data_IF_142617093718
#
_entry.id   IF_142617093718
#
_cell.length_a   1.000
_cell.length_b   1.000
_cell.length_c   1.000
_cell.angle_alpha   90.00
_cell.angle_beta   90.00
_cell.angle_gamma   90.00
#
_symmetry.space_group_name_H-M   'P 1'
#
loop_
_entity.id
_entity.type
_entity.pdbx_description
1 polymer ?
#
# COMPACT_ATOMS: atom_id res chain seq x y z
N UNK A 1 -35.74 -14.43 34.61
CA UNK A 1 -35.46 -13.86 32.98
C UNK A 1 -34.00 -13.50 33.82
N UNK A 2 -33.45 -13.77 32.99
CA UNK A 2 -32.02 -13.97 32.89
C UNK A 2 -30.92 -13.83 31.80
N UNK A 3 -30.58 -12.85 31.36
CA UNK A 3 -29.83 -12.50 30.08
C UNK A 3 -28.32 -13.50 30.05
N UNK A 4 -27.73 -14.65 29.05
CA UNK A 4 -26.89 -15.30 28.87
C UNK A 4 -26.44 -14.88 27.85
N UNK A 5 -25.10 -13.83 27.94
CA UNK A 5 -24.20 -13.51 27.03
C UNK A 5 -23.53 -14.34 26.69
N UNK A 6 -23.46 -14.95 24.89
CA UNK A 6 -22.40 -15.68 25.04
C UNK A 6 -21.19 -15.14 24.32
N UNK A 7 -20.17 -15.26 24.92
CA UNK A 7 -18.78 -14.61 24.16
C UNK A 7 -17.96 -15.74 23.69
N UNK A 8 -17.88 -15.68 22.48
CA UNK A 8 -17.12 -16.98 21.51
C UNK A 8 -15.49 -16.48 21.60
N UNK A 9 -14.78 -16.96 22.22
CA UNK A 9 -13.36 -17.37 22.36
C UNK A 9 -12.80 -17.84 21.38
N UNK A 10 -12.06 -17.82 20.67
CA UNK A 10 -11.83 -18.38 19.61
C UNK A 10 -10.53 -19.51 19.58
N UNK A 11 -10.55 -20.71 19.38
CA UNK A 11 -9.77 -21.92 20.15
C UNK A 11 -8.43 -21.97 19.35
N UNK A 12 -7.85 -21.05 18.69
CA UNK A 12 -6.84 -21.05 17.97
C UNK A 12 -5.28 -20.96 18.62
N UNK A 13 -5.46 -20.88 20.18
CA UNK A 13 -4.06 -20.41 21.06
C UNK A 13 -4.02 -21.44 21.84
N UNK A 14 -3.94 -23.00 21.19
CA UNK A 14 -3.18 -23.88 22.15
C UNK A 14 -2.50 -24.84 21.07
N UNK A 15 -1.57 -24.41 19.91
CA UNK A 15 -0.18 -24.92 19.81
C UNK A 15 0.76 -23.91 20.03
N UNK A 16 1.98 -24.90 20.52
CA UNK A 16 3.31 -24.12 20.69
C UNK A 16 3.44 -23.55 21.72
N UNK A 17 4.11 -23.87 22.43
CA UNK A 17 4.52 -23.16 24.17
C UNK A 17 5.14 -22.33 23.77
N UNK A 18 5.66 -21.32 24.54
CA UNK A 18 6.43 -20.21 25.19
C UNK A 18 7.66 -20.74 25.92
N UNK A 19 9.07 -19.82 25.69
CA UNK A 19 10.00 -19.35 26.46
C UNK A 19 10.86 -18.55 25.39
N UNK A 20 11.59 -17.21 25.92
CA UNK A 20 12.37 -16.50 25.51
C UNK A 20 12.44 -15.21 25.87
N UNK A 21 12.68 -14.81 26.99
CA UNK A 21 12.29 -13.21 27.66
C UNK A 21 13.57 -13.11 26.96
N UNK A 22 13.36 -11.31 26.31
CA UNK A 22 14.09 -10.10 26.78
C UNK A 22 13.49 -8.83 26.46
N UNK A 23 13.91 -7.44 26.82
CA UNK A 23 13.85 -6.24 26.15
C UNK A 23 12.94 -5.59 25.50
N UNK A 24 11.92 -4.86 26.47
CA UNK A 24 11.64 -3.65 25.82
C UNK A 24 12.45 -2.50 25.50
N UNK A 25 12.59 -2.61 24.08
CA UNK A 25 12.69 -1.26 23.57
C UNK A 25 11.86 -0.27 22.89
N UNK A 26 11.66 0.64 23.53
CA UNK A 26 10.94 2.01 23.21
C UNK A 26 11.91 2.97 22.11
N UNK A 27 11.55 2.86 20.51
CA UNK A 27 12.32 3.50 19.94
C UNK A 27 11.58 5.04 20.07
N UNK A 28 12.45 6.30 20.89
CA UNK A 28 12.81 7.01 21.00
C UNK A 28 12.97 8.54 19.48
N UNK A 29 12.11 9.31 19.35
CA UNK A 29 12.52 10.31 18.23
C UNK A 29 13.90 10.79 18.43
N UNK A 30 14.62 11.20 17.03
CA UNK A 30 15.78 11.86 17.43
C UNK A 30 15.32 13.39 17.64
N UNK A 31 16.50 13.63 18.87
CA UNK A 31 16.57 15.25 19.05
C UNK A 31 17.11 15.93 18.03
N UNK A 32 16.38 16.78 17.07
CA UNK A 32 17.18 18.04 16.17
C UNK A 32 17.43 19.03 17.18
N UNK A 33 18.77 19.43 16.57
CA UNK A 33 19.48 20.46 18.03
C UNK A 33 18.58 22.05 17.66
N UNK A 34 19.24 22.78 18.76
CA UNK A 34 18.32 24.37 18.94
C UNK A 34 18.70 25.09 18.17
N UNK A 35 18.28 25.83 17.09
CA UNK A 35 18.89 27.07 16.22
C UNK A 35 17.77 28.48 17.05
N UNK A 36 18.72 29.15 17.58
CA UNK A 36 18.84 30.56 17.75
C UNK A 36 17.73 31.40 17.56
N UNK A 37 16.87 31.90 18.28
CA UNK A 37 16.17 33.41 17.56
C UNK A 37 14.76 33.78 18.43
N UNK A 38 15.29 34.31 19.53
CA UNK A 38 14.73 35.10 20.26
C UNK A 38 14.03 36.60 19.44
N UNK A 39 12.57 36.27 19.47
CA UNK A 39 12.00 37.77 19.61
C UNK A 39 11.82 38.59 20.92
N UNK A 40 11.75 40.34 20.51
CA UNK A 40 12.18 40.87 21.94
C UNK A 40 10.50 40.65 22.54
N UNK A 41 9.83 40.15 23.75
CA UNK A 41 8.52 40.53 23.91
C UNK A 41 8.79 41.91 25.21
N UNK A 42 7.78 42.21 25.38
CA UNK A 42 8.00 43.58 25.65
C UNK A 42 7.62 43.88 27.48
N UNK A 43 8.62 43.36 28.09
CA UNK A 43 8.35 43.63 30.12
C UNK A 43 8.56 45.08 30.82
N UNK A 44 7.14 45.28 31.03
CA UNK A 44 7.48 46.48 31.76
C UNK A 44 8.28 46.43 32.97
N UNK A 45 9.37 47.24 33.36
CA UNK A 45 9.73 47.13 34.89
C UNK A 45 10.16 48.34 35.41
N UNK A 46 9.39 48.71 36.35
CA UNK A 46 9.28 49.35 37.55
C UNK A 46 10.76 49.65 38.14
N UNK A 47 11.24 50.44 37.98
CA UNK A 47 12.55 50.55 39.11
C UNK A 47 12.62 51.66 39.19
N UNK A 48 12.78 51.73 41.25
CA UNK A 48 13.30 52.77 41.84
C UNK A 48 15.04 52.82 42.19
N UNK A 49 15.12 53.67 42.24
CA UNK A 49 16.57 53.57 43.35
C UNK A 49 17.41 54.83 42.97
N UNK A 50 17.44 56.16 43.63
CA UNK A 50 18.30 56.68 44.84
C UNK A 50 19.86 57.06 44.41
N UNK A 51 19.96 58.51 43.69
CA UNK A 51 21.33 58.82 43.89
C UNK A 51 20.82 60.00 44.21
N UNK A 52 21.94 60.43 45.52
CA UNK A 52 21.90 61.64 46.05
C UNK A 52 22.99 62.41 46.22
N UNK A 53 23.43 63.64 46.39
CA UNK A 53 24.42 64.76 46.54
C UNK A 53 23.96 65.97 46.60
N UNK A 54 23.63 66.38 48.06
CA UNK A 54 24.03 67.04 49.26
C UNK A 54 24.95 67.92 49.08
N UNK A 55 24.45 69.25 49.32
CA UNK A 55 25.08 70.77 49.67
C UNK A 55 24.73 71.52 50.28
N UNK A 56 25.50 71.34 51.38
CA UNK A 56 25.49 72.79 52.88
C UNK A 56 25.17 74.02 52.71
N UNK A 57 24.57 75.37 53.08
CA UNK A 57 24.61 75.05 54.53
C UNK A 57 22.99 76.01 55.03
N UNK A 58 21.92 75.96 56.00
CA UNK A 58 22.54 76.55 57.32
C UNK A 58 23.02 78.00 57.25
N UNK A 59 22.42 79.15 58.07
CA UNK A 59 21.08 79.29 58.84
C UNK A 59 20.60 80.47 58.60
N UNK A 60 19.46 80.83 59.38
CA UNK A 60 19.35 80.27 61.07
C UNK A 60 17.50 80.74 61.08
N UNK A 61 17.61 81.52 62.56
CA UNK A 61 15.71 82.02 62.49
C UNK A 61 15.70 83.16 63.05
N UNK A 62 14.94 83.87 62.61
CA UNK A 62 14.03 84.70 63.92
C UNK A 62 12.91 85.81 63.55
N UNK A 63 12.20 85.15 64.67
CA UNK A 63 10.92 86.07 64.40
C UNK A 63 10.81 87.63 64.87
N UNK A 64 10.31 88.24 63.54
CA UNK A 64 9.98 90.18 63.75
C UNK A 64 8.77 90.06 63.82
N UNK A 65 7.36 90.78 64.52
CA UNK A 65 6.36 91.73 64.63
C UNK A 65 6.82 93.10 64.03
N UNK A 66 5.75 93.48 63.10
CA UNK A 66 5.05 94.63 62.96
C UNK A 66 6.38 96.18 63.03
N UNK A 67 6.70 96.63 61.90
CA UNK A 67 7.08 98.12 62.21
C UNK A 67 6.45 98.92 61.23
N UNK A 68 5.45 100.16 60.60
CA UNK A 68 4.30 100.31 60.75
C UNK A 68 5.27 101.90 59.51
N UNK A 69 5.92 101.66 58.69
CA UNK A 69 6.33 102.41 57.55
C UNK A 69 6.42 101.50 56.24
N UNK A 70 5.92 100.40 55.93
CA UNK A 70 6.24 100.03 54.38
C UNK A 70 5.34 100.06 53.64
N UNK A 71 4.05 100.96 53.94
CA UNK A 71 2.62 101.22 52.93
C UNK A 71 3.45 101.71 51.16
N UNK A 72 4.26 102.68 51.07
CA UNK A 72 4.58 103.20 49.83
C UNK A 72 5.72 102.44 49.14
N UNK A 73 6.41 101.60 50.22
CA UNK A 73 7.19 100.46 49.62
C UNK A 73 6.67 99.33 49.24
N UNK A 74 5.55 98.77 50.17
CA UNK A 74 5.12 97.62 49.65
C UNK A 74 4.21 97.71 48.69
N UNK A 75 3.21 98.79 47.70
CA UNK A 75 2.80 98.87 46.55
C UNK A 75 3.95 98.81 45.48
N UNK A 76 4.85 99.40 45.71
CA UNK A 76 6.20 99.83 44.61
C UNK A 76 6.84 98.12 44.93
N UNK A 77 6.78 97.38 45.92
CA UNK A 77 7.42 95.93 45.93
C UNK A 77 6.18 95.00 45.21
N UNK A 78 4.83 95.31 45.39
CA UNK A 78 3.47 94.56 44.90
C UNK A 78 3.57 94.75 43.22
N UNK A 79 3.18 96.31 42.90
CA UNK A 79 3.81 96.51 41.68
C UNK A 79 4.79 95.77 40.97
N UNK A 80 5.80 96.09 41.36
CA UNK A 80 7.20 94.83 40.96
C UNK A 80 7.31 93.59 40.37
N UNK A 81 6.64 92.86 42.01
CA UNK A 81 6.02 91.68 42.28
C UNK A 81 5.17 91.32 40.83
N UNK A 82 3.76 92.12 40.57
CA UNK A 82 3.23 92.31 39.95
C UNK A 82 3.66 92.24 38.45
N UNK A 83 4.42 92.81 37.77
CA UNK A 83 5.62 93.24 36.71
C UNK A 83 6.29 91.93 36.21
N UNK A 84 6.60 91.05 37.87
CA UNK A 84 7.53 89.77 37.37
C UNK A 84 6.45 88.55 37.26
N UNK A 85 5.11 88.61 37.58
CA UNK A 85 4.28 87.65 37.77
C UNK A 85 3.78 88.25 36.23
N UNK A 86 3.32 89.11 35.88
CA UNK A 86 3.06 89.65 34.41
C UNK A 86 4.21 88.59 33.30
N UNK A 87 5.22 89.29 33.50
CA UNK A 87 6.77 88.91 32.76
C UNK A 87 6.50 87.27 32.87
N UNK A 88 6.17 86.28 33.84
CA UNK A 88 5.84 84.96 34.02
C UNK A 88 4.59 84.19 33.17
N UNK A 89 4.15 85.27 33.70
CA UNK A 89 2.76 84.46 32.40
C UNK A 89 2.44 84.66 31.35
N UNK A 90 3.53 86.11 30.85
CA UNK A 90 3.99 86.01 29.26
C UNK A 90 4.47 85.06 28.72
N UNK A 91 5.26 84.63 29.81
CA UNK A 91 6.28 83.32 29.35
C UNK A 91 5.56 82.29 29.19
N UNK A 92 4.53 82.06 30.12
CA UNK A 92 3.62 80.61 30.14
C UNK A 92 2.94 80.83 28.93
N UNK A 93 2.56 82.19 28.58
CA UNK A 93 1.38 81.70 27.33
C UNK A 93 2.35 81.39 26.15
N UNK A 94 3.97 82.18 25.89
CA UNK A 94 4.38 81.24 25.03
C UNK A 94 4.87 80.60 25.09
N UNK A 95 4.84 79.27 26.27
CA UNK A 95 5.06 77.87 26.12
C UNK A 95 4.34 77.22 26.04
N UNK A 96 2.49 77.93 26.22
CA UNK A 96 1.59 77.27 26.00
C UNK A 96 1.28 77.47 24.42
N UNK A 97 1.49 78.28 24.07
CA UNK A 97 1.54 78.51 22.33
C UNK A 97 2.52 77.59 21.76
N UNK A 98 3.78 77.55 21.88
CA UNK A 98 5.21 76.65 21.89
C UNK A 98 4.02 75.33 21.86
N UNK A 99 3.82 74.76 23.15
CA UNK A 99 3.19 73.41 23.34
C UNK A 99 1.80 72.78 22.00
N UNK A 100 1.03 74.28 21.99
CA UNK A 100 -0.06 74.09 21.43
C UNK A 100 0.83 73.85 19.36
N UNK A 101 1.41 74.41 18.92
CA UNK A 101 1.91 74.47 18.03
C UNK A 101 2.77 72.90 17.50
N UNK A 102 3.74 72.51 18.92
CA UNK A 102 4.33 70.81 18.25
C UNK A 102 3.10 70.10 18.75
N UNK A 103 2.25 70.11 19.40
CA UNK A 103 1.17 69.08 19.28
C UNK A 103 0.56 69.13 17.79
N UNK A 104 -0.17 70.32 17.25
CA UNK A 104 -0.56 70.02 16.37
C UNK A 104 0.60 69.78 14.74
N UNK A 105 2.01 69.87 15.30
CA UNK A 105 2.91 69.34 14.63
C UNK A 105 2.95 67.79 14.85
N UNK A 106 2.86 67.04 15.95
CA UNK A 106 3.00 65.80 16.35
C UNK A 106 1.83 65.22 15.55
N UNK A 107 0.55 65.76 15.45
CA UNK A 107 -0.45 65.44 15.16
C UNK A 107 -0.96 65.48 13.57
N UNK A 108 -0.02 66.20 12.92
CA UNK A 108 0.13 66.45 11.19
C UNK A 108 1.27 65.04 11.10
N UNK A 109 2.37 64.96 11.45
CA UNK A 109 3.13 64.15 11.81
C UNK A 109 2.49 62.46 12.01
N UNK A 110 1.86 62.34 13.27
CA UNK A 110 0.95 60.94 13.51
C UNK A 110 0.08 60.44 11.98
N UNK A 111 -0.71 61.60 11.68
CA UNK A 111 -1.41 61.77 10.41
C UNK A 111 -0.62 61.41 9.12
N UNK A 112 0.80 61.94 9.06
CA UNK A 112 1.34 61.01 7.73
C UNK A 112 1.82 59.65 7.94
N UNK A 113 2.24 59.67 9.29
CA UNK A 113 2.63 58.16 9.80
C UNK A 113 1.43 56.91 9.48
N UNK A 114 0.53 57.62 10.10
CA UNK A 114 -0.80 56.73 9.89
C UNK A 114 -1.68 56.43 8.12
N UNK A 115 -1.25 57.59 7.85
CA UNK A 115 -1.17 57.93 5.69
C UNK A 115 -0.13 56.54 5.21
N UNK A 116 1.06 56.69 5.39
CA UNK A 116 2.14 55.79 5.30
C UNK A 116 1.92 54.60 5.75
N UNK A 117 1.32 54.06 6.41
CA UNK A 117 0.66 52.64 7.81
C UNK A 117 -0.38 52.31 6.95
N UNK A 118 -1.16 53.08 6.43
CA UNK A 118 -2.35 52.67 5.58
C UNK A 118 -2.09 52.53 4.39
N UNK A 119 -1.04 52.67 4.12
CA UNK A 119 -0.62 51.91 2.84
C UNK A 119 -0.29 50.78 2.94
N UNK A 120 -1.25 49.94 2.85
CA UNK A 120 -0.40 48.48 3.17
C UNK A 120 0.10 47.64 2.92
N UNK A 121 0.23 46.69 2.42
CA UNK A 121 1.48 45.62 1.88
C UNK A 121 1.68 46.20 0.65
N UNK A 122 2.21 46.31 0.06
CA UNK A 122 2.33 47.00 -1.82
C UNK A 122 1.66 45.64 -2.26
N UNK A 123 0.74 45.70 -3.58
CA UNK A 123 0.23 44.77 -4.46
C UNK A 123 1.15 43.93 -5.21
N UNK A 124 2.75 44.24 -5.02
CA UNK A 124 3.57 43.43 -5.08
C UNK A 124 3.84 42.61 -4.23
N UNK A 125 4.05 42.93 -2.51
CA UNK A 125 3.91 41.82 -2.01
C UNK A 125 2.97 41.03 -1.33
N UNK A 126 1.86 41.16 -1.97
CA UNK A 126 0.81 40.36 -1.82
C UNK A 126 0.70 39.25 -2.76
N UNK A 127 1.28 39.81 -4.24
CA UNK A 127 1.14 39.08 -5.31
C UNK A 127 2.69 38.15 -5.13
N UNK A 128 3.98 38.04 -4.09
CA UNK A 128 4.89 37.56 -4.29
C UNK A 128 4.47 36.55 -2.83
N UNK A 129 3.23 36.98 -1.86
CA UNK A 129 3.23 35.75 -0.40
C UNK A 129 2.13 35.20 -1.68
N UNK A 130 1.38 35.66 -2.35
CA UNK A 130 0.88 33.90 -2.85
C UNK A 130 1.10 33.74 -4.02
N UNK A 131 2.53 33.60 -4.48
CA UNK A 131 3.91 33.09 -5.29
C UNK A 131 4.30 31.83 -4.24
N UNK A 132 4.70 32.56 -3.15
CA UNK A 132 5.22 32.05 -1.99
C UNK A 132 4.03 30.53 -1.42
N UNK A 133 2.85 30.89 -1.34
CA UNK A 133 2.64 30.31 -0.83
C UNK A 133 1.81 28.96 -2.06
N UNK A 134 1.92 28.91 -3.46
CA UNK A 134 1.44 28.16 -4.33
C UNK A 134 2.79 27.58 -4.24
N UNK A 135 3.99 28.22 -4.52
CA UNK A 135 5.12 26.82 -4.56
C UNK A 135 5.20 25.97 -3.23
N UNK A 136 4.97 26.64 -2.04
CA UNK A 136 4.73 25.44 -0.75
C UNK A 136 3.58 24.59 -0.87
N UNK A 137 2.45 24.94 -1.56
CA UNK A 137 1.13 23.56 -2.06
C UNK A 137 2.15 23.08 -3.29
N UNK A 138 3.06 23.69 -3.95
CA UNK A 138 3.58 22.54 -5.06
C UNK A 138 4.55 21.64 -4.56
N UNK A 139 5.68 22.07 -3.41
CA UNK A 139 6.61 21.31 -2.90
C UNK A 139 5.72 20.03 -1.78
N UNK A 140 4.69 20.55 -1.03
CA UNK A 140 3.94 19.77 -0.52
C UNK A 140 3.21 18.71 -1.41
N UNK A 141 2.47 18.97 -2.45
CA UNK A 141 2.21 17.88 -3.73
C UNK A 141 3.23 16.84 -3.66
N UNK A 142 4.44 17.49 -4.68
CA UNK A 142 5.54 16.88 -4.86
C UNK A 142 6.13 15.59 -3.81
N UNK A 143 6.03 16.31 -2.36
CA UNK A 143 6.64 15.75 -1.28
C UNK A 143 5.77 14.76 -1.26
N UNK A 144 4.37 14.83 -0.98
CA UNK A 144 3.52 13.44 -1.18
C UNK A 144 3.53 12.41 -2.16
N UNK A 145 3.62 13.05 -3.17
CA UNK A 145 3.79 12.01 -4.42
C UNK A 145 4.84 11.55 -4.46
N UNK A 146 6.39 11.90 -3.89
CA UNK A 146 7.53 11.72 -3.34
C UNK A 146 7.43 10.25 -2.39
N UNK A 147 6.95 10.61 -1.55
CA UNK A 147 6.72 9.77 -0.23
C UNK A 147 5.39 8.59 -0.35
N UNK A 148 4.47 8.37 -1.74
CA UNK A 148 4.20 7.62 -2.49
C UNK A 148 4.32 6.59 -2.74
N UNK A 149 5.23 6.97 -4.02
CA UNK A 149 6.88 6.54 -4.50
C UNK A 149 7.44 5.69 -4.22
N UNK A 150 7.79 6.16 -3.06
CA UNK A 150 9.27 5.84 -2.27
C UNK A 150 8.23 4.33 -1.42
N UNK A 151 7.21 4.64 -1.13
CA UNK A 151 6.15 3.14 -0.61
C UNK A 151 6.08 1.89 -1.53
N UNK A 152 5.66 2.80 -2.50
CA UNK A 152 5.55 1.60 -3.76
C UNK A 152 7.01 1.11 -4.05
N UNK A 153 7.92 2.16 -4.25
CA UNK A 153 9.35 1.08 -4.28
C UNK A 153 9.78 0.21 -3.22
N UNK A 154 9.47 0.71 -1.97
CA UNK A 154 9.88 -0.32 -0.38
C UNK A 154 9.23 -2.08 -1.08
N UNK A 155 7.61 -1.18 -1.48
CA UNK A 155 6.69 -2.78 -1.65
C UNK A 155 7.55 -3.31 -2.98
N UNK A 156 7.51 -3.04 -3.87
CA UNK A 156 8.38 -3.95 -5.29
C UNK A 156 9.80 -4.12 -4.93
N UNK A 157 10.56 -3.58 -3.97
CA UNK A 157 11.88 -4.39 -3.04
C UNK A 157 11.45 -5.31 -2.62
N UNK A 158 10.22 -5.33 -1.79
CA UNK A 158 9.91 -6.18 -0.81
C UNK A 158 9.56 -7.63 -1.68
N UNK A 159 8.42 -7.32 -2.82
CA UNK A 159 8.09 -8.24 -3.99
C UNK A 159 9.29 -9.33 -5.04
N UNK A 160 10.16 -8.19 -5.39
CA UNK A 160 11.60 -8.49 -6.17
C UNK A 160 12.37 -9.86 -4.57
N UNK A 161 11.89 -9.34 -3.70
CA UNK A 161 12.57 -10.28 -2.65
C UNK A 161 11.81 -11.81 -2.20
N UNK A 162 10.91 -11.95 -2.00
CA UNK A 162 9.89 -12.52 -1.97
C UNK A 162 9.92 -13.84 -3.65
N UNK A 163 9.98 -13.25 -4.56
CA UNK A 163 10.11 -13.75 -5.76
C UNK A 163 11.31 -14.57 -6.13
N UNK A 164 12.40 -13.44 -5.53
CA UNK A 164 13.61 -14.49 -5.72
C UNK A 164 13.64 -15.62 -5.02
N UNK A 165 13.38 -15.44 -3.32
CA UNK A 165 13.44 -16.67 -2.86
C UNK A 165 12.54 -17.85 -2.89
N UNK A 166 11.13 -17.42 -3.70
CA UNK A 166 10.58 -18.53 -4.49
C UNK A 166 11.14 -19.64 -5.51
N UNK A 167 12.17 -18.61 -6.43
CA UNK A 167 12.96 -18.76 -7.48
C UNK A 167 14.07 -19.64 -7.23
N UNK A 168 15.02 -19.17 -5.75
CA UNK A 168 16.05 -20.07 -4.91
C UNK A 168 15.39 -21.49 -4.89
N UNK A 169 13.75 -21.63 -3.99
CA UNK A 169 13.21 -23.07 -3.75
C UNK A 169 12.96 -23.43 -4.66
N UNK A 170 12.51 -23.22 -5.72
CA UNK A 170 12.04 -23.63 -7.26
C UNK A 170 13.49 -24.64 -7.73
N UNK A 171 14.49 -23.72 -7.51
CA UNK A 171 15.75 -24.67 -8.19
C UNK A 171 16.13 -25.96 -7.43
N UNK A 172 16.01 -25.61 -6.43
CA UNK A 172 16.45 -26.43 -5.38
C UNK A 172 15.67 -28.04 -5.46
N UNK A 173 14.51 -27.53 -5.61
CA UNK A 173 13.33 -28.58 -5.82
C UNK A 173 13.76 -29.20 -7.05
N UNK A 174 13.91 -28.20 -8.03
CA UNK A 174 14.38 -29.01 -9.54
C UNK A 174 15.36 -30.50 -9.23
N UNK A 175 16.34 -29.02 -8.86
CA UNK A 175 17.78 -30.08 -8.48
C UNK A 175 17.89 -31.21 -7.72
N UNK A 176 16.67 -31.26 -6.45
CA UNK A 176 16.09 -32.67 -6.48
C UNK A 176 15.57 -33.41 -7.11
N UNK A 177 14.41 -33.09 -7.68
CA UNK A 177 13.89 -33.93 -8.48
C UNK A 177 14.85 -34.44 -10.36
N UNK A 178 15.98 -33.42 -10.29
CA UNK A 178 17.01 -34.08 -11.42
C UNK A 178 17.73 -35.46 -10.98
N UNK A 179 18.29 -35.69 -9.82
CA UNK A 179 19.17 -36.15 -9.04
C UNK A 179 18.21 -37.66 -8.44
N UNK A 180 17.16 -37.15 -7.98
CA UNK A 180 15.84 -38.52 -8.49
C UNK A 180 15.46 -39.07 -9.83
N UNK A 181 15.27 -38.37 -10.56
CA UNK A 181 15.28 -39.35 -12.16
C UNK A 181 16.20 -39.53 -12.57
N UNK A 182 17.95 -39.18 -12.39
CA UNK A 182 19.01 -39.63 -12.44
C UNK A 182 19.11 -40.81 -11.40
N UNK A 183 19.29 -41.36 -9.99
CA UNK A 183 19.47 -42.61 -9.54
C UNK A 183 17.73 -43.30 -10.18
N UNK A 184 16.82 -43.02 -10.45
CA UNK A 184 15.74 -43.40 -11.47
C UNK A 184 16.38 -44.61 -12.41
N UNK A 185 16.87 -43.56 -13.61
CA UNK A 185 17.93 -44.58 -14.59
C UNK A 185 18.86 -44.72 -14.68
N UNK A 186 19.47 -44.97 -13.06
CA UNK A 186 20.64 -46.01 -13.11
C UNK A 186 20.23 -47.38 -12.47
N UNK A 187 18.91 -47.40 -11.82
CA UNK A 187 18.40 -48.46 -11.25
C UNK A 187 17.44 -48.98 -12.35
N UNK A 188 17.35 -48.97 -13.48
CA UNK A 188 16.58 -49.10 -14.64
C UNK A 188 17.52 -49.51 -15.17
N UNK A 189 18.91 -49.15 -15.41
CA UNK A 189 19.83 -49.51 -16.29
C UNK A 189 20.23 -50.80 -15.33
N UNK A 190 20.66 -50.91 -14.05
CA UNK A 190 21.13 -52.13 -13.35
C UNK A 190 20.13 -53.16 -13.48
N UNK A 191 18.70 -52.62 -13.31
CA UNK A 191 17.71 -53.39 -13.08
C UNK A 191 17.65 -54.28 -14.69
N UNK A 192 17.99 -53.40 -16.18
CA UNK A 192 18.06 -54.10 -17.68
C UNK A 192 18.97 -55.23 -17.38
N UNK A 193 20.26 -54.99 -16.86
CA UNK A 193 21.22 -56.00 -16.75
C UNK A 193 21.11 -57.15 -16.31
N UNK A 194 20.56 -56.88 -14.98
CA UNK A 194 20.39 -58.25 -13.95
C UNK A 194 19.00 -58.67 -15.02
N UNK A 195 18.03 -58.58 -16.13
CA UNK A 195 17.38 -58.76 -16.52
C UNK A 195 18.23 -59.94 -18.21
N UNK A 196 19.30 -59.08 -18.59
CA UNK A 196 19.55 -59.68 -19.35
C UNK A 196 20.78 -60.64 -18.70
N UNK A 197 21.13 -60.90 -17.86
CA UNK A 197 21.92 -61.93 -17.57
C UNK A 197 21.23 -63.12 -16.94
N UNK A 198 19.84 -63.03 -16.35
CA UNK A 198 19.16 -63.79 -15.83
C UNK A 198 18.21 -64.36 -17.15
N UNK A 199 17.66 -63.67 -18.30
CA UNK A 199 17.41 -64.07 -19.34
C UNK A 199 18.75 -65.46 -19.90
N UNK A 200 20.06 -65.02 -20.07
CA UNK A 200 21.11 -65.75 -20.12
C UNK A 200 21.41 -67.03 -19.74
N UNK A 201 20.44 -66.67 -18.22
CA UNK A 201 20.62 -67.90 -17.32
C UNK A 201 19.56 -68.97 -17.77
N UNK A 202 18.56 -68.46 -18.04
CA UNK A 202 17.23 -69.36 -18.47
C UNK A 202 17.62 -69.70 -19.83
N UNK A 203 17.96 -69.05 -20.99
CA UNK A 203 18.64 -69.99 -22.07
C UNK A 203 19.52 -71.19 -22.11
N UNK A 204 20.87 -70.98 -21.23
CA UNK A 204 21.42 -71.68 -20.86
C UNK A 204 21.08 -73.27 -19.97
N UNK A 205 20.11 -73.02 -19.15
CA UNK A 205 19.29 -74.03 -18.19
C UNK A 205 18.82 -74.57 -19.48
N UNK A 206 17.91 -74.03 -20.76
CA UNK A 206 17.17 -74.66 -21.61
C UNK A 206 17.90 -75.61 -22.50
N UNK A 207 18.85 -74.89 -22.38
CA UNK A 207 20.23 -75.86 -23.33
C UNK A 207 20.53 -77.09 -22.40
N UNK A 208 20.96 -76.45 -21.13
CA UNK A 208 21.14 -78.32 -20.58
C UNK A 208 19.91 -78.92 -20.52
N UNK A 209 19.11 -78.80 -19.95
CA UNK A 209 17.68 -79.59 -20.01
C UNK A 209 16.81 -80.33 -21.80
N UNK A 210 17.91 -79.29 -23.03
CA UNK A 210 17.44 -80.34 -23.88
C UNK A 210 18.49 -81.03 -24.30
N UNK A 211 19.94 -80.91 -23.54
CA UNK A 211 21.01 -82.02 -24.00
C UNK A 211 20.77 -82.77 -22.53
N UNK A 212 20.38 -82.79 -21.50
CA UNK A 212 20.08 -83.97 -20.77
C UNK A 212 18.68 -84.94 -21.56
N UNK A 213 17.50 -84.81 -22.02
CA UNK A 213 16.47 -84.89 -22.40
C UNK A 213 16.91 -85.94 -23.81
N UNK A 214 18.09 -85.56 -24.63
CA UNK A 214 19.16 -86.12 -25.83
C UNK A 214 19.70 -87.10 -24.74
N UNK A 215 20.15 -87.08 -23.50
CA UNK A 215 20.76 -88.31 -23.25
C UNK A 215 19.59 -89.29 -22.61
N UNK A 216 19.14 -89.28 -21.80
CA UNK A 216 17.86 -89.82 -21.27
C UNK A 216 16.87 -90.79 -22.64
N UNK A 217 16.77 -90.01 -23.81
CA UNK A 217 16.76 -90.59 -25.14
C UNK A 217 17.21 -91.72 -25.54
N UNK A 218 18.70 -91.17 -25.28
CA UNK A 218 19.56 -92.51 -25.38
C UNK A 218 19.62 -93.47 -24.98
N UNK A 219 19.49 -93.52 -23.96
CA UNK A 219 19.63 -94.39 -22.66
C UNK A 219 18.63 -95.60 -22.42
N UNK A 220 17.36 -94.56 -22.58
CA UNK A 220 16.24 -95.50 -22.50
C UNK A 220 15.90 -96.36 -23.91
N UNK A 221 16.32 -95.65 -24.69
CA UNK A 221 16.50 -97.20 -26.14
C UNK A 221 17.54 -98.19 -25.99
N UNK A 222 18.49 -98.00 -25.11
CA UNK A 222 19.19 -99.09 -24.97
C UNK A 222 18.60 -99.90 -23.91
N UNK A 223 18.19 -99.48 -22.73
CA UNK A 223 17.82 -99.83 -21.49
C UNK A 223 16.65 -100.81 -22.67
N UNK A 224 15.53 -99.91 -23.20
CA UNK A 224 14.43 -101.06 -24.20
C UNK A 224 15.10 -102.37 -24.57
N UNK A 225 16.39 -102.42 -25.62
CA UNK A 225 16.47 -103.28 -25.92
C UNK A 225 17.55 -104.80 -25.44
N UNK A 226 18.31 -104.02 -23.89
CA UNK A 226 18.02 -105.14 -23.22
C UNK A 226 16.91 -106.00 -22.53
N UNK A 227 15.94 -105.00 -21.95
CA UNK A 227 14.92 -105.48 -21.39
C UNK A 227 13.97 -106.55 -22.39
N UNK A 228 14.12 -105.87 -23.79
CA UNK A 228 13.54 -107.27 -24.76
C UNK A 228 13.86 -108.86 -24.72
N UNK A 229 15.40 -108.47 -24.27
CA UNK A 229 16.09 -109.73 -23.93
C UNK A 229 15.93 -110.72 -22.82
N UNK A 230 15.36 -109.89 -22.05
CA UNK A 230 15.27 -110.83 -20.27
C UNK A 230 14.02 -110.79 -20.34
N UNK A 231 12.78 -110.45 -20.93
CA UNK A 231 11.65 -110.59 -20.46
C UNK A 231 10.74 -112.70 -21.58
N UNK A 232 11.73 -113.13 -21.72
CA UNK A 232 11.68 -114.46 -22.30
C UNK A 232 12.35 -115.78 -20.80
N UNK A 233 11.17 -115.36 -20.03
CA UNK A 233 10.83 -116.75 -18.93
C UNK A 233 11.09 -116.11 -16.99
N UNK A 234 9.88 -116.46 -16.94
CA UNK A 234 9.01 -117.38 -15.63
C UNK A 234 7.81 -116.96 -15.68
N UNK A 235 7.00 -117.81 -15.97
CA UNK A 235 5.29 -117.90 -15.44
C UNK A 235 5.41 -118.18 -14.01
N UNK A 236 4.30 -118.04 -13.38
CA UNK A 236 3.78 -118.36 -11.97
C UNK A 236 4.05 -120.15 -11.43
N UNK A 237 3.47 -120.35 -10.52
CA UNK A 237 2.62 -120.88 -9.45
C UNK A 237 2.58 -121.00 -7.78
N UNK A 238 1.26 -120.37 -7.43
CA UNK A 238 1.07 -120.29 -6.08
C UNK A 238 1.05 -121.94 -5.65
N UNK A 239 0.40 -122.73 -4.42
CA UNK A 239 -0.07 -123.06 -3.88
C UNK A 239 -0.30 -123.70 -2.01
N UNK A 240 -0.93 -122.58 -1.68
CA UNK A 240 -1.93 -122.74 0.16
C UNK A 240 -1.02 -123.57 0.64
N UNK A 241 -1.32 -123.37 2.32
CA UNK A 241 -1.27 -123.97 3.50
C UNK A 241 -2.16 -124.75 4.06
N UNK A 242 -2.51 -125.92 4.18
CA UNK A 242 -3.64 -126.38 4.40
C UNK A 242 -3.94 -126.47 5.98
N UNK A 243 -5.46 -126.78 6.45
CA UNK A 243 -5.81 -126.49 7.81
C UNK A 243 -5.78 -125.06 8.68
N UNK A 244 -6.85 -124.40 8.45
CA UNK A 244 -6.48 -123.07 9.27
C UNK A 244 -7.20 -123.27 10.42
N UNK A 245 -8.34 -123.71 10.98
CA UNK A 245 -9.50 -123.11 11.48
C UNK A 245 -9.31 -122.86 13.10
N UNK A 246 -8.64 -123.83 13.80
CA UNK A 246 -8.32 -123.90 15.30
C UNK A 246 -7.24 -123.46 15.72
N UNK A 247 -6.33 -123.21 14.69
CA UNK A 247 -4.73 -122.69 14.65
C UNK A 247 -5.06 -121.22 14.16
N UNK A 248 -6.08 -120.73 13.40
CA UNK A 248 -6.42 -119.62 12.87
C UNK A 248 -7.04 -118.66 14.25
N UNK A 249 -7.59 -119.33 15.38
CA UNK A 249 -8.08 -118.38 16.55
C UNK A 249 -6.71 -118.01 17.41
N UNK A 250 -6.16 -118.76 17.57
CA UNK A 250 -4.76 -119.11 18.51
C UNK A 250 -3.51 -117.84 17.39
N UNK A 251 -3.36 -118.58 16.55
CA UNK A 251 -2.50 -117.30 15.51
C UNK A 251 -3.58 -116.38 15.30
N UNK A 252 -5.14 -115.72 15.48
CA UNK A 252 -5.76 -115.00 14.97
C UNK A 252 -5.20 -113.95 16.36
N UNK A 253 -5.32 -114.26 17.98
CA UNK A 253 -4.47 -113.76 18.74
C UNK A 253 -2.74 -113.58 18.70
N UNK A 254 -2.44 -114.21 17.74
CA UNK A 254 -0.53 -114.19 17.84
C UNK A 254 -0.33 -113.42 16.33
N UNK A 255 -1.48 -113.38 15.28
CA UNK A 255 -1.52 -112.80 14.70
C UNK A 255 -2.14 -111.25 14.71
N UNK A 256 -2.72 -110.80 16.15
CA UNK A 256 -3.38 -109.54 16.51
C UNK A 256 -2.41 -109.15 17.41
N UNK A 257 -1.52 -109.81 18.18
CA UNK A 257 -0.11 -109.75 19.13
C UNK A 257 0.71 -109.60 18.38
N UNK A 258 1.23 -110.24 16.90
CA UNK A 258 2.23 -110.41 16.07
C UNK A 258 1.63 -108.81 14.60
N UNK A 259 0.92 -108.92 14.23
CA UNK A 259 0.34 -107.41 13.73
C UNK A 259 0.19 -106.06 14.30
N UNK A 260 0.34 -106.68 15.36
CA UNK A 260 0.07 -105.18 16.71
C UNK A 260 2.04 -105.06 16.54
N UNK A 261 2.83 -106.26 17.14
CA UNK A 261 4.05 -105.71 17.28
C UNK A 261 4.73 -105.98 15.77
N UNK A 262 4.32 -105.95 14.74
CA UNK A 262 4.85 -105.69 13.57
C UNK A 262 3.90 -104.32 12.99
N UNK A 263 2.76 -104.12 13.64
CA UNK A 263 2.53 -102.43 13.36
C UNK A 263 3.72 -101.58 14.21
N UNK A 264 3.68 -101.88 15.54
CA UNK A 264 4.78 -101.16 16.13
C UNK A 264 6.24 -101.35 15.73
N UNK A 265 6.37 -102.72 15.59
CA UNK A 265 7.59 -102.59 15.28
C UNK A 265 8.19 -102.27 13.53
N UNK A 266 7.14 -101.91 12.75
CA UNK A 266 7.34 -101.31 11.59
C UNK A 266 7.28 -99.55 11.78
N UNK A 267 6.71 -99.16 12.42
CA UNK A 267 6.63 -97.60 12.93
C UNK A 267 8.17 -97.66 13.81
N UNK A 268 8.67 -98.47 14.68
CA UNK A 268 9.57 -98.75 15.34
C UNK A 268 10.88 -98.84 13.95
N UNK A 269 10.29 -99.65 13.06
CA UNK A 269 11.82 -99.59 11.88
C UNK A 269 11.37 -98.35 10.68
N UNK A 270 10.22 -98.02 10.82
CA UNK A 270 10.40 -96.55 10.17
C UNK A 270 10.97 -95.04 11.11
N UNK A 271 10.70 -95.38 11.93
CA UNK A 271 11.33 -94.12 12.67
C UNK A 271 13.03 -94.63 13.30
N UNK A 272 13.64 -95.91 13.43
CA UNK A 272 14.67 -96.26 13.82
C UNK A 272 15.39 -96.13 12.58
N UNK A 273 15.13 -95.54 11.85
CA UNK A 273 15.72 -95.72 10.02
C UNK A 273 15.86 -94.40 10.17
N UNK A 274 17.07 -93.84 10.60
CA UNK A 274 17.81 -92.27 11.01
C UNK A 274 17.33 -91.49 9.66
N UNK A 275 17.30 -92.17 8.88
CA UNK A 275 17.34 -91.28 7.65
C UNK A 275 15.53 -91.21 6.72
N UNK A 276 14.80 -92.27 7.39
CA UNK A 276 13.50 -91.53 6.95
C UNK A 276 13.13 -91.07 7.98
N UNK A 277 13.31 -91.33 9.34
CA UNK A 277 12.83 -89.86 10.45
C UNK A 277 13.63 -89.13 10.35
N UNK A 278 14.85 -88.71 9.65
CA UNK A 278 15.25 -87.43 9.47
C UNK A 278 15.05 -86.68 8.03
N UNK A 279 14.27 -87.35 7.25
CA UNK A 279 13.65 -86.92 5.89
C UNK A 279 12.20 -86.52 6.38
N UNK A 280 11.52 -86.95 7.14
CA UNK A 280 10.21 -87.00 7.16
C UNK A 280 10.07 -85.71 8.09
N UNK A 281 11.22 -85.50 9.25
CA UNK A 281 11.09 -84.24 9.62
C UNK A 281 11.98 -83.15 8.98
N UNK A 282 12.62 -83.21 8.30
CA UNK A 282 13.24 -82.28 7.21
C UNK A 282 12.57 -81.81 6.57
N UNK A 283 11.25 -82.87 5.56
CA UNK A 283 10.31 -82.43 4.73
C UNK A 283 9.00 -81.42 5.88
N UNK A 284 8.63 -81.98 7.17
CA UNK A 284 7.97 -81.23 7.80
C UNK A 284 8.45 -79.56 8.14
N UNK A 285 9.74 -79.67 8.13
CA UNK A 285 10.57 -78.64 8.38
C UNK A 285 10.14 -77.54 7.23
N UNK A 286 10.51 -78.44 6.05
CA UNK A 286 10.64 -77.11 5.02
C UNK A 286 9.38 -76.43 4.72
N UNK A 287 8.01 -77.38 4.85
CA UNK A 287 6.61 -77.36 4.92
C UNK A 287 6.49 -76.54 5.67
N UNK A 288 6.64 -76.23 6.74
CA UNK A 288 6.43 -75.16 7.84
C UNK A 288 7.46 -73.96 7.34
N UNK A 289 8.54 -73.75 6.92
CA UNK A 289 9.34 -72.59 6.43
C UNK A 289 8.47 -72.14 5.70
N UNK A 290 8.30 -72.98 4.56
CA UNK A 290 7.60 -72.73 2.71
C UNK A 290 6.31 -71.68 3.26
N UNK A 291 5.39 -72.36 4.45
CA UNK A 291 4.08 -71.80 4.72
C UNK A 291 4.48 -70.27 5.61
N UNK A 292 5.50 -70.29 6.28
CA UNK A 292 6.14 -69.33 6.89
C UNK A 292 6.44 -68.15 5.84
N UNK A 293 7.03 -68.69 5.19
CA UNK A 293 7.45 -67.36 4.02
C UNK A 293 6.63 -67.16 3.28
N UNK A 294 5.48 -67.76 3.02
CA UNK A 294 3.99 -67.92 1.77
C UNK A 294 3.52 -66.60 3.08
N UNK A 295 2.99 -66.86 3.96
CA UNK A 295 2.66 -65.98 4.88
C UNK A 295 3.43 -64.95 5.25
N UNK A 296 4.12 -64.43 5.82
CA UNK A 296 5.07 -63.42 5.51
C UNK A 296 4.93 -62.63 4.25
N UNK A 297 5.45 -62.84 3.44
CA UNK A 297 5.40 -62.38 2.06
C UNK A 297 3.56 -62.36 1.58
N UNK A 298 2.33 -62.60 2.00
CA UNK A 298 1.49 -62.38 2.11
C UNK A 298 1.02 -61.11 2.85
N UNK A 299 1.22 -60.81 4.38
CA UNK A 299 1.86 -60.15 5.02
C UNK A 299 2.63 -58.63 4.85
N UNK A 300 3.06 -59.23 4.22
CA UNK A 300 3.95 -57.67 3.42
C UNK A 300 3.35 -57.14 2.13
N UNK A 301 2.61 -57.96 1.32
CA UNK A 301 1.25 -57.77 0.22
C UNK A 301 0.80 -56.91 0.89
N UNK A 302 -0.18 -57.35 2.44
CA UNK A 302 -1.44 -56.50 2.58
C UNK A 302 -0.97 -55.08 3.19
N UNK A 303 0.34 -55.28 3.49
CA UNK A 303 1.14 -53.88 4.38
C UNK A 303 1.10 -53.00 3.19
N UNK A 304 1.80 -53.03 1.66
CA UNK A 304 2.35 -52.31 0.64
C UNK A 304 0.96 -51.87 0.62
N UNK A 305 -0.29 -52.75 0.04
CA UNK A 305 -1.70 -52.28 -0.12
C UNK A 305 -2.01 -51.56 0.56
N UNK A 306 -2.19 -51.14 2.18
CA UNK A 306 -2.66 -50.68 3.11
C UNK A 306 -1.82 -49.57 2.82
N UNK A 307 -0.49 -49.27 2.80
CA UNK A 307 -0.01 -47.83 2.22
C UNK A 307 -0.19 -47.52 0.74
N UNK A 308 -0.03 -48.10 0.36
CA UNK A 308 -0.65 -47.08 -1.17
C UNK A 308 -1.96 -46.80 -1.14
N UNK A 309 -3.19 -48.00 -0.49
CA UNK A 309 -4.36 -47.31 -0.03
C UNK A 309 -4.75 -45.91 0.79
N UNK A 310 -3.70 -45.44 1.64
CA UNK A 310 -3.11 -44.61 2.69
C UNK A 310 -2.90 -43.36 1.78
N UNK A 311 -1.65 -43.27 1.23
CA UNK A 311 -1.51 -42.74 -0.40
C UNK A 311 -2.25 -42.10 -0.77
N UNK A 312 -3.42 -42.90 -1.19
CA UNK A 312 -4.20 -42.36 -2.17
C UNK A 312 -4.97 -41.83 -1.86
N UNK A 313 -5.41 -41.96 -0.64
CA UNK A 313 -6.38 -41.00 0.08
C UNK A 313 -6.28 -40.33 0.72
N UNK A 314 -4.66 -39.59 1.05
CA UNK A 314 -3.84 -38.42 1.37
C UNK A 314 -4.29 -37.67 0.28
N UNK A 315 -3.49 -38.15 -1.14
CA UNK A 315 -3.56 -37.68 -2.22
C UNK A 315 -5.13 -37.17 -2.50
N UNK A 316 -6.08 -37.41 -2.34
CA UNK A 316 -7.54 -37.80 -2.64
C UNK A 316 -7.54 -36.05 -1.81
N UNK A 317 -7.36 -36.26 -0.81
CA UNK A 317 -7.57 -34.58 0.31
C UNK A 317 -6.81 -33.64 -0.04
N UNK A 318 -5.43 -33.97 -0.03
CA UNK A 318 -5.00 -32.81 -1.02
C UNK A 318 -5.36 -32.21 -2.22
N UNK A 319 -6.04 -32.98 -3.14
CA UNK A 319 -6.65 -32.29 -4.35
C UNK A 319 -8.05 -32.08 -3.69
N UNK A 320 -8.80 -32.70 -2.97
CA UNK A 320 -10.00 -31.86 -2.43
C UNK A 320 -9.70 -30.02 -1.86
N UNK A 321 -8.46 -30.06 -0.77
CA UNK A 321 -8.32 -29.12 -0.04
C UNK A 321 -7.84 -28.10 -1.44
N UNK A 322 -7.01 -28.26 -2.50
CA UNK A 322 -6.39 -27.20 -3.47
C UNK A 322 -7.53 -26.98 -4.05
N UNK A 323 -8.67 -27.77 -4.43
CA UNK A 323 -10.26 -27.29 -4.98
C UNK A 323 -10.91 -26.25 -4.05
N UNK A 324 -10.73 -26.67 -2.89
CA UNK A 324 -11.74 -25.38 -2.38
C UNK A 324 -10.97 -24.45 -2.01
N UNK A 325 -9.50 -24.38 -2.32
CA UNK A 325 -8.40 -22.94 -1.72
C UNK A 325 -8.71 -22.22 -3.63
N UNK A 326 -8.82 -22.74 -4.71
CA UNK A 326 -9.22 -22.88 -5.91
C UNK A 326 -10.14 -21.99 -5.89
N UNK A 327 -11.66 -22.69 -5.36
CA UNK A 327 -12.58 -21.88 -5.46
C UNK A 327 -12.63 -20.80 -4.31
N UNK A 328 -12.31 -20.61 -3.40
CA UNK A 328 -12.21 -19.47 -2.41
C UNK A 328 -11.45 -18.31 -2.91
N UNK A 329 -10.50 -18.52 -3.66
CA UNK A 329 -9.59 -18.05 -4.43
C UNK A 329 -10.41 -17.22 -5.66
N UNK A 330 -11.36 -17.79 -6.33
CA UNK A 330 -11.95 -17.69 -7.32
C UNK A 330 -12.94 -16.70 -7.18
N UNK A 331 -14.22 -16.92 -5.62
CA UNK A 331 -14.89 -15.97 -5.03
C UNK A 331 -14.58 -14.57 -4.67
N UNK A 332 -13.49 -14.54 -4.42
CA UNK A 332 -12.35 -13.09 -4.01
C UNK A 332 -12.01 -12.67 -4.81
N UNK A 333 -11.79 -13.32 -6.09
CA UNK A 333 -11.11 -12.51 -7.40
C UNK A 333 -12.66 -11.48 -7.90
N UNK A 334 -13.48 -12.59 -7.96
CA UNK A 334 -15.08 -12.02 -8.33
C UNK A 334 -15.80 -10.91 -7.62
N UNK A 335 -15.59 -11.18 -6.22
CA UNK A 335 -15.69 -9.99 -5.18
C UNK A 335 -14.85 -9.12 -5.75
N UNK A 336 -13.64 -9.03 -5.88
CA UNK A 336 -12.54 -7.57 -5.76
C UNK A 336 -13.23 -7.22 -7.38
N UNK A 337 -13.16 -8.09 -8.48
CA UNK A 337 -13.34 -7.60 -9.74
C UNK A 337 -14.74 -6.35 -9.75
N UNK A 338 -15.80 -7.51 -9.04
CA UNK A 338 -16.88 -6.63 -8.56
C UNK A 338 -16.95 -5.33 -7.50
N UNK A 339 -16.24 -4.83 -6.78
CA UNK A 339 -15.46 -3.92 -6.38
C UNK A 339 -14.72 -2.56 -7.20
N UNK A 340 -13.82 -3.23 -8.11
CA UNK A 340 -13.61 -2.16 -8.95
C UNK A 340 -14.48 -1.72 -9.80
N UNK A 341 -15.37 -2.84 -10.57
CA UNK A 341 -16.60 -2.11 -11.51
C UNK A 341 -17.68 -0.90 -10.47
N UNK A 342 -17.79 -0.86 -9.44
CA UNK A 342 -18.56 -0.26 -9.01
C UNK A 342 -17.93 1.18 -8.48
N UNK A 343 -16.76 0.72 -8.05
CA UNK A 343 -15.37 2.20 -7.87
C UNK A 343 -15.58 2.63 -9.21
N UNK A 344 -15.24 2.54 -10.22
CA UNK A 344 -15.35 2.49 -12.12
C UNK A 344 -16.42 3.75 -12.35
N UNK A 345 -17.64 2.76 -11.82
CA UNK A 345 -19.41 3.47 -11.84
C UNK A 345 -19.74 4.27 -11.21
N UNK A 346 -18.68 5.05 -10.16
CA UNK A 346 -18.92 5.85 -9.29
C UNK A 346 -18.04 6.83 -10.14
N UNK A 347 -16.55 6.64 -10.34
CA UNK A 347 -15.96 7.63 -10.61
C UNK A 347 -16.74 8.29 -11.80
N UNK A 348 -17.25 7.07 -12.60
CA UNK A 348 -17.78 7.85 -14.19
C UNK A 348 -18.85 8.67 -13.76
N UNK A 349 -19.73 8.52 -13.06
CA UNK A 349 -21.13 8.97 -12.19
C UNK A 349 -20.43 10.53 -11.75
N UNK A 350 -19.44 10.68 -10.82
CA UNK A 350 -18.61 11.95 -10.03
C UNK A 350 -18.00 12.63 -10.97
N UNK A 351 -17.35 12.31 -12.32
CA UNK A 351 -16.71 12.57 -13.26
C UNK A 351 -17.93 13.15 -13.95
N UNK A 352 -18.99 12.91 -14.49
CA UNK A 352 -20.26 13.29 -15.00
C UNK A 352 -20.89 14.44 -14.37
N UNK A 353 -20.91 14.18 -13.10
CA UNK A 353 -21.46 15.60 -12.01
C UNK A 353 -20.36 16.85 -12.63
N UNK A 354 -19.27 16.51 -12.09
CA UNK A 354 -18.46 17.35 -12.46
C UNK A 354 -18.46 18.22 -13.92
N UNK A 355 -18.73 17.59 -14.85
CA UNK A 355 -18.38 17.88 -16.16
C UNK A 355 -20.48 18.75 -16.53
N UNK A 356 -21.08 18.41 -15.66
CA UNK A 356 -22.47 18.90 -15.34
C UNK A 356 -22.54 20.27 -14.80
N UNK A 357 -21.68 20.34 -13.60
CA UNK A 357 -21.09 21.81 -12.59
C UNK A 357 -21.03 22.82 -13.47
N UNK A 358 -19.38 22.10 -14.57
CA UNK A 358 -18.74 22.96 -15.36
C UNK A 358 -19.59 23.48 -16.11
N UNK A 359 -20.43 22.99 -17.04
CA UNK A 359 -21.54 23.52 -18.21
C UNK A 359 -22.35 24.35 -17.60
N UNK A 360 -22.82 24.00 -16.24
CA UNK A 360 -24.08 25.01 -15.89
C UNK A 360 -22.96 26.21 -15.73
N UNK A 361 -21.76 26.18 -15.45
CA UNK A 361 -20.99 27.85 -14.85
C UNK A 361 -20.49 28.64 -16.45
N UNK A 362 -20.22 27.35 -17.07
CA UNK A 362 -19.74 28.23 -18.60
C UNK A 362 -21.09 28.40 -19.34
N UNK A 363 -22.28 27.90 -19.13
CA UNK A 363 -24.01 28.86 -19.02
C UNK A 363 -23.78 29.75 -18.70
N UNK A 364 -23.91 30.15 -17.27
CA UNK A 364 -23.62 31.41 -16.64
C UNK A 364 -22.93 32.11 -16.80
N UNK A 365 -21.63 32.17 -17.36
CA UNK A 365 -21.00 32.38 -17.57
C UNK A 365 -21.28 33.48 -18.79
N UNK A 366 -21.67 32.78 -19.95
CA UNK A 366 -22.53 33.04 -21.40
C UNK A 366 -23.82 34.24 -20.76
N UNK A 367 -24.18 33.81 -20.21
CA UNK A 367 -25.61 34.63 -19.35
C UNK A 367 -25.28 36.40 -19.04
N UNK A 368 -24.01 36.18 -18.44
CA UNK A 368 -23.91 36.99 -17.67
C UNK A 368 -22.36 38.13 -18.91
N UNK A 369 -22.05 37.39 -20.03
CA UNK A 369 -21.56 38.01 -20.66
C UNK A 369 -22.34 38.75 -22.12
N UNK A 370 -23.86 38.21 -22.15
CA UNK A 370 -25.00 39.03 -22.91
C UNK A 370 -25.86 40.19 -22.31
N UNK A 371 -25.69 39.73 -20.72
CA UNK A 371 -25.99 40.84 -19.78
C UNK A 371 -25.52 41.74 -20.22
N UNK A 372 -24.02 42.06 -19.76
CA UNK A 372 -23.18 42.64 -19.62
C UNK A 372 -22.78 43.80 -21.57
N UNK A 373 -23.16 42.72 -22.60
CA UNK A 373 -23.17 43.52 -23.23
C UNK A 373 -24.80 44.37 -23.67
N UNK A 374 -25.64 43.54 -23.41
CA UNK A 374 -27.24 44.30 -23.17
C UNK A 374 -26.57 45.90 -22.44
N UNK A 375 -25.94 45.84 -21.36
CA UNK A 375 -26.25 46.90 -20.32
C UNK A 375 -25.15 48.20 -21.20
N UNK A 376 -24.07 47.93 -21.69
CA UNK A 376 -23.30 48.29 -22.26
C UNK A 376 -23.95 49.16 -23.65
N UNK A 377 -24.99 48.50 -24.14
CA UNK A 377 -25.66 49.38 -25.45
C UNK A 377 -27.02 50.42 -24.84
N UNK A 378 -27.30 49.92 -23.57
CA UNK A 378 -27.81 50.59 -23.28
C UNK A 378 -27.52 51.91 -22.25
N UNK A 379 -26.29 51.84 -22.04
CA UNK A 379 -25.41 52.64 -21.91
C UNK A 379 -25.31 54.21 -23.61
N UNK A 380 -24.89 53.26 -24.37
CA UNK A 380 -24.53 53.64 -25.67
C UNK A 380 -25.85 54.48 -26.12
N UNK A 381 -26.77 54.14 -25.73
CA UNK A 381 -28.12 54.88 -26.28
C UNK A 381 -28.48 55.85 -25.50
N UNK A 382 -28.46 55.46 -23.87
CA UNK A 382 -28.21 56.95 -23.16
C UNK A 382 -26.92 58.17 -23.37
N UNK A 383 -26.01 58.02 -23.67
CA UNK A 383 -25.26 58.66 -24.09
C UNK A 383 -25.52 59.50 -25.49
N UNK A 384 -26.02 58.66 -25.92
CA UNK A 384 -26.54 59.00 -27.45
C UNK A 384 -27.95 60.52 -27.10
N UNK A 385 -28.73 60.07 -26.44
CA UNK A 385 -29.99 61.16 -25.63
C UNK A 385 -29.28 62.05 -25.04
N UNK A 386 -28.17 61.96 -23.85
CA UNK A 386 -27.27 63.39 -23.83
C UNK A 386 -26.71 64.04 -24.47
N UNK A 387 -26.43 63.06 -25.85
CA UNK A 387 -25.59 64.12 -26.78
C UNK A 387 -26.42 65.16 -27.57
N UNK A 388 -27.49 64.46 -27.50
CA UNK A 388 -28.64 65.36 -28.62
C UNK A 388 -29.27 66.25 -27.35
N UNK A 389 -29.75 65.67 -26.35
CA UNK A 389 -30.12 67.03 -25.53
C UNK A 389 -28.64 68.44 -25.34
N UNK A 390 -27.47 68.08 -24.91
CA UNK A 390 -26.20 68.88 -25.00
C UNK A 390 -26.76 69.90 -26.17
N UNK A 391 -26.91 69.58 -27.53
CA UNK A 391 -27.05 69.95 -28.71
C UNK A 391 -28.34 70.91 -28.66
N UNK A 392 -29.58 70.15 -27.96
CA UNK A 392 -30.69 71.21 -27.47
C UNK A 392 -30.63 72.49 -26.79
N UNK A 393 -29.28 71.86 -25.64
CA UNK A 393 -28.93 73.32 -24.59
C UNK A 393 -28.24 74.46 -25.24
N UNK A 394 -27.33 73.61 -26.50
CA UNK A 394 -26.66 74.56 -27.10
C UNK A 394 -27.40 75.23 -27.91
N UNK A 395 -28.07 74.72 -28.65
CA UNK A 395 -28.94 76.23 -29.54
C UNK A 395 -30.41 76.51 -29.04
N UNK A 396 -30.93 76.32 -27.64
CA UNK A 396 -31.60 77.07 -27.08
C UNK A 396 -30.69 78.23 -26.46
N UNK A 397 -29.24 77.93 -25.96
CA UNK A 397 -28.10 79.06 -25.28
C UNK A 397 -28.41 80.40 -26.61
N UNK A 398 -27.69 79.27 -27.65
CA UNK A 398 -27.56 80.40 -28.90
C UNK A 398 -28.61 81.49 -29.63
N UNK A 399 -30.06 80.92 -29.55
CA UNK A 399 -30.90 81.75 -29.65
C UNK A 399 -31.39 82.88 -28.26
N UNK A 400 -31.10 82.42 -27.21
CA UNK A 400 -31.54 83.76 -25.85
C UNK A 400 -29.69 84.55 -26.61
N UNK A 401 -28.77 83.94 -26.82
CA UNK A 401 -27.65 84.82 -27.11
C UNK A 401 -28.03 86.02 -28.53
N UNK A 402 -29.13 85.13 -29.51
CA UNK A 402 -30.01 86.24 -30.05
C UNK A 402 -30.63 87.04 -30.42
N UNK A 403 -31.53 86.67 -29.12
CA UNK A 403 -32.84 87.90 -28.75
C UNK A 403 -32.09 89.20 -27.77
N UNK A 404 -30.39 88.85 -27.21
CA UNK A 404 -29.93 89.85 -26.75
C UNK A 404 -29.20 90.45 -27.46
N UNK A 405 -28.44 90.16 -28.52
CA UNK A 405 -27.56 90.87 -29.75
C UNK A 405 -28.56 91.77 -30.54
N UNK A 406 -29.88 91.37 -30.96
CA UNK A 406 -30.71 92.35 -31.49
C UNK A 406 -30.34 93.42 -31.46
N UNK A 407 -29.81 94.26 -29.67
CA UNK A 407 -30.07 95.25 -29.14
C UNK A 407 -28.46 96.40 -29.42
N UNK A 408 -27.48 95.68 -30.47
CA UNK A 408 -26.23 96.72 -31.22
C UNK A 408 -25.83 96.33 -32.48
N UNK A 409 -26.18 96.84 -32.95
CA UNK A 409 -25.11 97.57 -34.36
C UNK A 409 -25.10 96.41 -35.84
N UNK A 410 -25.41 96.22 -36.72
CA UNK A 410 -25.44 95.16 -37.68
C UNK A 410 -23.94 95.73 -38.18
N UNK A 411 -22.91 94.68 -39.13
CA UNK A 411 -22.49 94.28 -40.30
C UNK A 411 -21.49 93.16 -40.13
N UNK A 412 -21.86 92.51 -41.74
CA UNK A 412 -21.87 90.89 -42.15
C UNK A 412 -20.39 90.42 -41.75
N UNK A 413 -19.68 89.16 -41.71
CA UNK A 413 -19.02 88.03 -42.90
C UNK A 413 -18.64 87.11 -42.59
N UNK A 414 -19.04 86.07 -43.47
CA UNK A 414 -17.94 84.91 -44.09
C UNK A 414 -17.99 84.02 -42.46
N UNK A 415 -17.87 82.76 -42.90
CA UNK A 415 -17.39 81.32 -42.20
C UNK A 415 -15.52 81.61 -41.98
N UNK A 416 -15.63 81.16 -40.57
CA UNK A 416 -14.67 80.38 -39.97
C UNK A 416 -14.43 78.76 -39.77
N UNK A 417 -13.68 78.30 -39.78
CA UNK A 417 -13.55 76.36 -39.32
C UNK A 417 -12.79 77.16 -37.87
N UNK A 418 -13.69 76.85 -36.74
CA UNK A 418 -13.17 76.36 -35.58
C UNK A 418 -14.38 74.82 -35.03
N UNK A 419 -13.13 73.93 -35.53
CA UNK A 419 -13.43 72.47 -35.27
C UNK A 419 -12.28 72.45 -34.00
N UNK A 420 -13.75 73.05 -32.97
CA UNK A 420 -12.70 72.45 -31.72
C UNK A 420 -12.69 71.60 -31.43
N UNK A 421 -12.00 70.46 -32.01
CA UNK A 421 -11.08 69.27 -31.33
C UNK A 421 -11.29 69.28 -30.20
N UNK A 422 -12.04 68.17 -29.79
CA UNK A 422 -11.93 67.72 -28.55
C UNK A 422 -12.63 65.98 -28.74
N UNK A 423 -12.31 65.85 -29.79
CA UNK A 423 -12.06 63.80 -30.06
C UNK A 423 -11.28 63.60 -28.71
N UNK A 424 -11.58 63.03 -27.68
CA UNK A 424 -11.36 62.45 -26.54
C UNK A 424 -11.64 60.95 -27.22
N UNK A 425 -10.99 60.29 -28.15
CA UNK A 425 -11.37 58.56 -28.50
C UNK A 425 -10.71 58.28 -27.88
N UNK A 426 -11.39 57.79 -26.88
CA UNK A 426 -10.80 57.05 -26.07
C UNK A 426 -10.90 55.38 -26.82
N UNK A 427 -10.71 54.79 -27.83
CA UNK A 427 -10.30 53.35 -28.65
C UNK A 427 -10.24 52.56 -27.72
N UNK A 428 -11.03 51.60 -27.01
CA UNK A 428 -11.31 51.01 -26.00
C UNK A 428 -10.84 49.84 -26.48
N UNK A 429 -9.56 49.70 -26.99
CA UNK A 429 -8.84 48.45 -27.63
C UNK A 429 -9.04 47.42 -26.64
N UNK A 430 -9.61 46.52 -27.07
CA UNK A 430 -10.42 45.17 -26.44
C UNK A 430 -9.20 44.01 -27.01
N UNK A 431 -8.25 43.25 -26.37
CA UNK A 431 -7.82 42.31 -26.63
C UNK A 431 -8.58 40.82 -26.32
N UNK A 432 -8.89 40.50 -26.97
CA UNK A 432 -9.97 38.93 -26.69
C UNK A 432 -8.42 37.83 -26.25
N UNK A 433 -7.67 37.80 -24.61
CA UNK A 433 -7.04 37.03 -25.22
C UNK A 433 -7.90 35.58 -24.25
N UNK A 434 -7.58 34.76 -24.94
CA UNK A 434 -8.11 33.40 -24.85
C UNK A 434 -6.62 32.24 -24.08
N UNK A 435 -6.98 32.16 -22.52
CA UNK A 435 -6.70 31.91 -22.05
C UNK A 435 -7.12 30.20 -21.70
N UNK A 436 -5.83 29.12 -21.95
CA UNK A 436 -5.66 28.02 -21.48
C UNK A 436 -4.55 27.17 -20.29
N UNK A 437 -4.98 26.63 -19.25
CA UNK A 437 -3.80 26.24 -18.39
C UNK A 437 -3.33 27.29 -17.62
N UNK A 438 -3.79 28.55 -17.62
CA UNK A 438 -2.99 30.06 -17.06
C UNK A 438 -1.56 30.21 -18.21
N UNK A 439 -0.99 30.15 -18.70
CA UNK A 439 -0.22 30.73 -20.18
C UNK A 439 -1.37 31.43 -20.91
N UNK A 440 -0.70 32.90 -21.00
CA UNK A 440 -1.15 33.39 -22.48
C UNK A 440 -0.52 33.33 -23.59
N UNK A 441 -1.01 32.62 -24.54
CA UNK A 441 -0.52 31.77 -25.79
C UNK A 441 -0.83 32.79 -27.28
N UNK A 442 -0.01 33.57 -27.79
CA UNK A 442 -0.24 34.49 -28.96
C UNK A 442 -0.70 35.70 -29.01
N UNK A 443 0.11 36.76 -29.33
CA UNK A 443 -0.28 38.17 -29.53
C UNK A 443 -0.33 38.02 -31.14
N UNK A 444 -1.30 38.12 -31.80
CA UNK A 444 -1.39 38.63 -33.50
C UNK A 444 -1.65 39.88 -33.42
N UNK A 445 -0.57 40.93 -33.65
CA UNK A 445 -0.68 41.90 -34.25
C UNK A 445 -0.53 42.22 -35.76
N UNK A 446 -1.64 42.39 -36.15
CA UNK A 446 -1.68 42.80 -37.65
C UNK A 446 -2.21 44.39 -37.63
N UNK A 447 -1.08 44.83 -38.58
CA UNK A 447 -1.46 46.21 -38.55
C UNK A 447 -2.44 46.03 -40.01
N UNK A 448 -2.92 47.44 -40.31
CA UNK A 448 -3.70 47.36 -41.76
C UNK A 448 -3.96 48.51 -41.55
N UNK A 449 -2.86 49.33 -42.74
CA UNK A 449 -2.69 51.01 -43.47
C UNK A 449 -3.53 51.12 -44.29
N UNK A 450 -4.39 52.13 -43.95
CA UNK A 450 -4.70 52.69 -45.15
C UNK A 450 -4.80 53.01 -46.15
N UNK A 451 -5.50 52.99 -47.42
CA UNK A 451 -5.44 53.61 -48.70
C UNK A 451 -6.43 54.83 -48.49
N UNK A 452 -5.98 56.16 -49.08
CA UNK A 452 -6.61 57.54 -49.16
C UNK A 452 -8.12 57.14 -49.45
#
# INVERSE_FOLDING_TARGET
MTTISSTTISSYRKRFGNEGRTSSRRFASPKGARGHSDAPATLYASGKTTGAWSGTASAAAETHDINLSGAVSADLARANEKAQMQSLNNRFVSYIEKVRVLEQRNEALRAELERWRGNGPTRLAELCAHEVADLRRHVDKLTNEKAIAEVQRDNFLVDIKRIRAKLQEEILLREEAERSTQSFRQDVDIAALARVDLERKVESLQDELRFLKKLHEEELREIQAQSQQQQQGCVDLNVSQPDLTSALREIRVQYENLASKNAHGSEDWYDSKPYLSWLKSLHIVDMDLQFSDLTEAANRNKEVLRAARQEANESQRQVQALTCEVDTLKRTNESLELQMRQMEENFALESSAYQDTIRCLEENILNLKDEIARQLHEYEDLLNIKIALDIEIATYRKLMEGSHSLCQTSQPLTLRDHVLESRTSTKVLIKPTESRDGEVVNESTQNHEEPE
#
